data_IF_581509129230
#
_entry.id   IF_581509129230
#
_cell.length_a   1.000
_cell.length_b   1.000
_cell.length_c   1.000
_cell.angle_alpha   90.00
_cell.angle_beta   90.00
_cell.angle_gamma   90.00
#
_symmetry.space_group_name_H-M   'P 1'
#
loop_
_entity.id
_entity.type
_entity.pdbx_description
1 polymer ?
#
# COMPACT_ATOMS: atom_id res chain seq x y z
N UNK A 1 7.30 -7.79 18.87
CA UNK A 1 5.84 -7.92 18.55
C UNK A 1 5.43 -6.97 17.85
N UNK A 2 4.40 -7.23 16.43
CA UNK A 2 3.34 -6.32 15.49
C UNK A 2 2.49 -5.40 16.42
N UNK A 3 1.89 -4.22 16.02
CA UNK A 3 1.15 -4.02 16.88
C UNK A 3 0.93 -3.06 17.90
N UNK A 4 2.16 -3.23 18.66
CA UNK A 4 2.70 -2.24 19.67
C UNK A 4 3.15 -0.93 19.62
N UNK A 5 3.11 -0.30 18.14
CA UNK A 5 3.36 0.91 18.09
C UNK A 5 4.65 1.43 17.85
N UNK A 6 5.85 0.67 17.87
CA UNK A 6 7.12 1.16 17.07
C UNK A 6 7.32 2.53 16.22
N UNK A 7 6.44 1.44 15.42
CA UNK A 7 6.72 2.93 14.10
C UNK A 7 6.18 4.44 14.65
N UNK A 8 4.40 4.26 15.53
CA UNK A 8 3.87 5.50 16.27
C UNK A 8 5.09 6.16 16.79
N UNK A 9 6.03 5.66 17.89
CA UNK A 9 6.56 6.17 18.81
C UNK A 9 8.03 6.59 18.09
N UNK A 10 8.75 5.88 16.90
CA UNK A 10 9.75 6.45 16.30
C UNK A 10 9.11 7.55 15.74
N UNK A 11 8.39 7.38 15.10
CA UNK A 11 8.18 8.94 14.21
C UNK A 11 7.43 10.00 14.96
N UNK A 12 7.26 9.56 16.25
CA UNK A 12 6.94 10.99 17.52
C UNK A 12 8.06 11.61 17.76
N UNK A 13 9.17 10.95 17.88
CA UNK A 13 10.78 11.01 18.23
C UNK A 13 11.27 11.65 17.14
N UNK A 14 11.41 11.04 15.93
CA UNK A 14 12.15 11.65 14.51
C UNK A 14 11.46 13.27 14.25
N UNK A 15 9.91 13.51 14.46
CA UNK A 15 9.31 14.32 14.43
C UNK A 15 9.55 15.73 15.31
N UNK A 16 9.78 15.48 16.55
CA UNK A 16 10.09 16.16 17.55
C UNK A 16 11.03 17.83 17.58
N UNK A 17 10.60 18.44 17.20
CA UNK A 17 10.83 19.87 17.03
C UNK A 17 12.68 20.07 17.81
N UNK A 18 13.10 19.21 18.34
CA UNK A 18 14.01 19.25 18.93
C UNK A 18 15.64 18.67 17.93
N UNK A 19 15.06 17.33 18.02
CA UNK A 19 15.45 16.55 17.05
C UNK A 19 15.57 16.90 15.52
N UNK A 20 14.62 17.73 14.90
CA UNK A 20 14.24 18.32 13.85
C UNK A 20 15.58 19.54 14.04
N UNK A 21 15.68 20.39 14.46
CA UNK A 21 16.87 21.12 14.69
C UNK A 21 18.41 20.71 14.67
N UNK A 22 18.38 19.71 15.39
CA UNK A 22 19.65 18.97 15.85
C UNK A 22 20.60 18.58 14.81
N UNK A 23 19.44 17.68 13.61
CA UNK A 23 20.42 17.02 12.89
C UNK A 23 19.94 18.23 11.49
N UNK A 24 21.27 18.06 10.67
CA UNK A 24 21.46 18.69 9.51
C UNK A 24 20.66 17.92 8.29
N UNK A 25 20.93 16.56 8.11
CA UNK A 25 19.94 15.89 7.44
C UNK A 25 19.36 14.47 8.11
N UNK A 26 18.17 14.35 7.15
CA UNK A 26 17.15 13.23 8.19
C UNK A 26 16.50 12.42 7.19
N UNK A 27 16.39 11.36 6.88
CA UNK A 27 16.03 10.07 6.01
C UNK A 27 15.14 9.15 6.60
N UNK A 28 13.87 8.76 6.02
CA UNK A 28 13.13 7.84 6.49
C UNK A 28 13.14 6.58 5.61
N UNK A 29 13.53 5.47 5.95
CA UNK A 29 13.09 3.80 4.70
C UNK A 29 12.56 3.17 5.42
N UNK A 30 10.99 2.76 5.39
CA UNK A 30 10.84 1.48 5.83
C UNK A 30 11.09 0.50 4.65
N UNK A 31 11.56 -0.58 5.74
CA UNK A 31 12.73 -1.83 4.91
C UNK A 31 11.19 -2.99 4.86
N UNK A 32 10.90 -3.13 3.22
CA UNK A 32 10.09 -4.66 3.26
C UNK A 32 10.50 -5.74 3.46
N UNK A 33 9.63 -6.71 3.32
CA UNK A 33 10.36 -8.04 3.80
C UNK A 33 11.36 -8.71 2.68
N UNK A 34 10.58 -8.31 1.57
CA UNK A 34 11.61 -8.16 0.40
C UNK A 34 12.06 -7.28 -0.21
N UNK A 35 13.39 -7.29 -0.18
CA UNK A 35 13.84 -5.30 -0.23
C UNK A 35 14.81 -6.01 -1.34
N UNK A 36 15.48 -4.98 -1.92
CA UNK A 36 17.23 -4.78 -2.57
C UNK A 36 18.04 -3.77 -2.14
N UNK A 37 19.45 -3.88 -2.18
CA UNK A 37 19.97 -3.16 -2.05
C UNK A 37 20.25 -1.72 -3.04
N UNK A 38 19.62 -1.72 -3.98
CA UNK A 38 19.35 -0.47 -4.73
C UNK A 38 17.92 0.07 -4.59
N UNK A 39 17.10 -1.01 -4.01
CA UNK A 39 15.66 -0.19 -3.50
C UNK A 39 15.64 0.29 -2.23
N UNK A 40 16.76 0.04 -1.11
CA UNK A 40 16.55 0.58 -0.45
C UNK A 40 17.11 2.20 -0.18
N UNK A 41 18.51 2.06 -0.75
CA UNK A 41 19.16 3.31 -1.22
C UNK A 41 18.72 4.33 -1.91
N UNK A 42 17.95 3.86 -2.78
CA UNK A 42 16.78 5.13 -3.80
C UNK A 42 16.13 5.87 -3.00
N UNK A 43 15.18 4.97 -1.49
CA UNK A 43 14.35 5.41 -0.87
C UNK A 43 14.68 5.97 0.09
N UNK A 44 15.72 5.51 0.28
CA UNK A 44 16.53 7.11 1.53
C UNK A 44 17.11 8.25 0.80
N UNK A 45 18.14 7.86 -0.94
CA UNK A 45 18.48 8.99 -1.49
C UNK A 45 16.69 10.03 -1.93
N UNK A 46 16.06 9.27 -2.04
CA UNK A 46 14.51 10.40 -2.34
C UNK A 46 14.03 10.83 -0.70
N UNK A 47 14.54 10.43 -0.05
CA UNK A 47 13.54 10.97 1.07
C UNK A 47 14.69 12.42 1.54
N UNK A 48 15.80 12.20 1.32
CA UNK A 48 17.14 13.72 1.61
C UNK A 48 16.60 14.68 0.51
N UNK A 49 16.49 14.23 -0.59
CA UNK A 49 16.59 14.92 -1.78
C UNK A 49 15.22 15.60 -2.06
N UNK A 50 14.30 15.30 -2.06
CA UNK A 50 12.91 15.60 -2.19
C UNK A 50 12.72 14.99 -3.80
N UNK A 51 13.58 14.39 -4.35
CA UNK A 51 13.73 13.91 -5.94
C UNK A 51 12.68 12.35 -6.33
N UNK A 52 12.44 12.46 -7.28
CA UNK A 52 11.94 11.56 -8.21
C UNK A 52 12.59 10.02 -8.19
N UNK A 53 12.05 8.88 -7.96
CA UNK A 53 12.67 7.64 -7.89
C UNK A 53 13.48 7.46 -9.29
N UNK A 54 12.56 8.05 -9.98
CA UNK A 54 12.97 7.45 -11.60
C UNK A 54 14.66 8.28 -11.66
N UNK A 55 15.28 9.29 -11.26
CA UNK A 55 16.43 9.99 -11.61
C UNK A 55 17.24 8.65 -11.14
N UNK A 56 17.05 7.82 -10.28
CA UNK A 56 18.11 6.98 -9.97
C UNK A 56 18.11 5.43 -9.99
N UNK A 57 16.87 5.25 -10.82
CA UNK A 57 16.37 4.02 -11.53
C UNK A 57 17.49 3.08 -12.41
N UNK A 58 18.07 3.91 -13.32
CA UNK A 58 18.97 3.65 -14.24
C UNK A 58 20.56 3.15 -13.69
N UNK A 59 20.76 3.57 -12.06
CA UNK A 59 21.89 4.10 -11.35
C UNK A 59 22.47 3.16 -10.71
N UNK A 60 23.99 2.58 -10.69
CA UNK A 60 24.15 1.12 -10.29
C UNK A 60 24.41 1.64 -8.82
N UNK A 61 24.13 0.07 -8.06
CA UNK A 61 23.96 0.27 -6.42
C UNK A 61 25.61 0.82 -5.59
N UNK A 62 26.41 0.82 -6.32
CA UNK A 62 28.20 1.49 -5.66
C UNK A 62 27.58 2.91 -6.31
N UNK A 63 27.20 3.44 -7.07
CA UNK A 63 26.90 4.37 -7.40
C UNK A 63 25.86 5.20 -6.64
N UNK A 64 24.89 4.23 -5.97
CA UNK A 64 23.95 4.84 -5.24
C UNK A 64 24.57 5.53 -3.86
N UNK A 65 25.28 4.59 -3.58
CA UNK A 65 26.07 3.91 -2.28
C UNK A 65 27.10 5.35 -1.71
N UNK A 66 27.17 5.34 -3.12
CA UNK A 66 28.51 6.37 -3.77
C UNK A 66 28.06 7.96 -2.69
N UNK A 67 26.92 8.19 -3.67
CA UNK A 67 26.28 9.26 -4.16
C UNK A 67 25.60 9.66 -2.19
N UNK A 68 25.06 8.14 -1.58
CA UNK A 68 24.78 8.46 -0.06
C UNK A 68 25.40 9.14 0.72
N UNK A 69 26.87 8.35 0.46
CA UNK A 69 27.83 8.05 1.27
C UNK A 69 28.27 10.05 1.19
N UNK A 70 28.17 10.35 0.00
CA UNK A 70 28.81 11.76 -0.12
C UNK A 70 28.17 12.89 0.28
N UNK A 71 26.59 12.67 0.29
CA UNK A 71 25.65 13.64 0.82
C UNK A 71 25.56 13.80 2.13
N UNK A 72 26.08 12.27 3.15
CA UNK A 72 25.99 12.20 4.38
C UNK A 72 27.43 12.99 5.04
N UNK A 73 28.64 12.66 4.24
CA UNK A 73 29.73 13.27 4.78
C UNK A 73 29.92 14.61 5.36
N UNK A 74 30.20 14.80 6.45
CA UNK A 74 30.72 16.16 7.30
C UNK A 74 29.42 16.75 7.67
N UNK A 75 28.36 15.88 7.69
CA UNK A 75 26.99 16.23 7.81
C UNK A 75 26.38 15.53 9.11
N UNK A 76 25.53 15.83 9.98
CA UNK A 76 25.22 15.04 11.35
C UNK A 76 23.72 14.52 10.69
N UNK A 77 23.57 13.47 10.86
CA UNK A 77 22.50 13.28 10.08
C UNK A 77 21.63 12.20 11.06
N UNK A 78 20.35 11.77 10.97
CA UNK A 78 19.35 10.56 11.55
C UNK A 78 18.55 10.07 10.15
N UNK A 79 19.09 8.73 10.13
CA UNK A 79 18.63 7.71 9.62
C UNK A 79 17.25 7.01 10.33
N UNK A 80 16.23 6.84 10.00
CA UNK A 80 15.12 5.98 10.91
C UNK A 80 15.02 5.15 9.90
N UNK A 81 15.62 3.56 9.92
CA UNK A 81 15.19 2.12 9.36
C UNK A 81 13.77 2.17 9.94
N UNK A 82 12.98 1.73 9.46
CA UNK A 82 11.51 1.31 9.85
C UNK A 82 11.85 -0.35 9.39
N UNK A 83 10.85 -1.15 10.21
CA UNK A 83 10.30 -2.87 10.29
C UNK A 83 11.54 -3.27 9.51
N UNK A 84 12.45 -3.63 9.96
CA UNK A 84 13.96 -4.34 9.76
C UNK A 84 14.01 -5.74 10.39
N UNK A 85 13.71 -6.55 9.27
CA UNK A 85 13.20 -8.22 9.63
C UNK A 85 14.80 -8.73 9.53
N UNK A 86 16.02 -8.69 8.81
CA UNK A 86 17.21 -9.15 8.96
C UNK A 86 18.11 -8.00 8.90
N UNK A 87 19.52 -8.51 9.99
CA UNK A 87 20.65 -7.98 9.96
C UNK A 87 21.10 -7.80 8.68
N UNK A 88 21.17 -8.29 7.38
CA UNK A 88 21.10 -8.31 6.15
C UNK A 88 21.31 -7.66 5.60
N UNK A 89 19.85 -6.48 5.47
CA UNK A 89 19.38 -5.46 5.30
C UNK A 89 19.85 -4.09 6.14
N UNK A 90 20.19 -4.20 7.34
CA UNK A 90 21.23 -3.49 7.90
C UNK A 90 22.69 -3.20 7.64
N UNK A 91 23.40 -4.54 7.33
CA UNK A 91 24.79 -4.99 6.54
C UNK A 91 25.19 -4.14 5.72
N UNK A 92 24.36 -4.21 4.70
CA UNK A 92 24.14 -3.41 3.36
C UNK A 92 24.21 -2.37 3.38
N UNK A 93 23.09 -1.36 4.27
CA UNK A 93 23.49 0.04 4.17
C UNK A 93 24.02 0.55 4.92
N UNK A 94 24.56 0.05 6.16
CA UNK A 94 25.83 0.40 6.97
C UNK A 94 27.43 0.97 6.23
N UNK A 95 27.24 0.15 5.44
CA UNK A 95 28.97 0.13 3.86
C UNK A 95 28.68 2.42 3.59
N UNK A 96 27.14 2.03 3.52
CA UNK A 96 27.29 3.63 2.82
C UNK A 96 26.54 4.59 3.50
N UNK A 97 27.21 4.31 5.01
CA UNK A 97 26.62 5.44 5.96
C UNK A 97 28.22 6.31 6.82
N UNK A 98 29.05 6.83 6.55
CA UNK A 98 30.18 7.85 6.96
C UNK A 98 30.02 7.94 8.81
N UNK A 99 30.98 7.28 9.17
CA UNK A 99 31.19 7.95 10.54
C UNK A 99 32.08 8.76 11.07
N UNK A 100 31.39 10.04 11.13
CA UNK A 100 32.32 11.35 11.15
C UNK A 100 32.42 11.95 12.90
N UNK A 101 32.44 11.04 13.57
CA UNK A 101 31.96 11.15 15.07
C UNK A 101 31.48 12.26 15.48
N UNK A 102 30.30 12.98 14.75
CA UNK A 102 29.81 14.55 14.58
C UNK A 102 28.44 14.35 15.38
N UNK A 103 28.28 12.92 15.80
CA UNK A 103 26.56 13.16 16.67
C UNK A 103 25.62 12.26 15.24
N UNK A 104 25.87 12.19 14.67
CA UNK A 104 25.07 11.07 13.96
C UNK A 104 24.18 9.96 14.53
N UNK A 105 23.33 9.66 14.01
CA UNK A 105 22.35 8.84 14.82
C UNK A 105 21.88 7.95 13.77
N UNK A 106 21.11 6.33 13.75
CA UNK A 106 20.51 5.73 13.25
C UNK A 106 19.35 5.30 14.28
N UNK A 107 18.14 5.32 14.03
CA UNK A 107 16.93 4.30 14.52
C UNK A 107 16.51 3.53 13.98
N UNK A 108 16.56 2.39 14.48
CA UNK A 108 15.94 1.46 13.79
C UNK A 108 15.00 0.91 14.83
N UNK A 109 13.58 0.20 14.30
CA UNK A 109 12.70 -0.42 14.91
C UNK A 109 12.69 -1.94 14.15
N UNK A 110 12.10 -2.93 14.76
CA UNK A 110 12.29 -4.09 14.23
C UNK A 110 10.95 -4.79 15.30
N UNK A 111 10.39 -6.19 14.70
CA UNK A 111 9.94 -7.27 15.46
C UNK A 111 10.09 -8.33 16.39
N UNK A 112 11.80 -8.20 15.71
CA UNK A 112 12.53 -9.12 16.63
C UNK A 112 14.18 -8.61 17.00
N UNK A 113 14.40 -9.32 17.85
CA UNK A 113 15.68 -8.52 18.28
C UNK A 113 17.06 -8.87 17.07
N UNK A 114 17.21 -7.96 16.39
CA UNK A 114 18.61 -7.99 15.80
C UNK A 114 19.72 -8.32 15.92
N UNK A 115 20.33 -9.42 15.97
CA UNK A 115 21.94 -10.04 16.18
C UNK A 115 23.11 -8.92 15.91
N UNK A 116 22.86 -7.57 16.20
CA UNK A 116 24.03 -6.96 16.25
C UNK A 116 24.06 -6.14 17.73
N UNK A 117 25.57 -5.23 17.93
CA UNK A 117 25.84 -4.95 18.83
C UNK A 117 25.22 -3.43 18.79
N UNK A 118 24.41 -3.06 18.88
CA UNK A 118 24.05 -1.40 18.80
C UNK A 118 24.58 -0.77 19.85
N UNK A 119 25.02 0.45 19.51
CA UNK A 119 26.11 1.59 20.18
C UNK A 119 25.15 1.80 21.86
N UNK A 120 23.90 1.38 21.42
CA UNK A 120 23.00 1.92 22.41
C UNK A 120 22.07 0.93 23.09
N UNK A 121 21.80 1.28 24.35
CA UNK A 121 20.93 -0.38 24.59
C UNK A 121 19.41 -0.35 24.07
N UNK A 122 19.12 -1.29 23.33
CA UNK A 122 17.69 -1.53 23.27
C UNK A 122 16.80 -1.07 23.90
N UNK A 123 15.86 -0.12 23.28
CA UNK A 123 14.36 -0.18 24.30
C UNK A 123 13.29 -0.80 23.40
N UNK A 124 13.08 -1.61 24.73
CA UNK A 124 11.65 -2.56 24.32
C UNK A 124 10.52 -2.11 25.12
N UNK A 125 9.53 -2.16 24.07
CA UNK A 125 8.28 -1.40 24.02
C UNK A 125 7.14 -2.82 24.80
N UNK A 126 6.80 -1.81 26.00
CA UNK A 126 5.62 -2.45 26.76
C UNK A 126 4.52 -2.07 26.17
N UNK A 127 3.51 -3.37 26.70
CA UNK A 127 2.26 -3.14 26.70
C UNK A 127 1.02 -2.07 27.09
N UNK A 128 0.38 -1.80 26.78
CA UNK A 128 -0.39 -0.95 27.53
C UNK A 128 -1.13 -1.18 28.82
N UNK A 129 -1.06 -0.44 29.61
CA UNK A 129 -1.56 -0.89 30.85
C UNK A 129 -3.64 -0.96 30.55
N UNK A 130 -3.94 -1.37 31.17
CA UNK A 130 -5.93 -1.19 30.87
C UNK A 130 -6.35 -0.17 31.55
N UNK A 131 -5.88 0.62 32.13
CA UNK A 131 -6.30 1.96 32.22
C UNK A 131 -5.33 3.00 30.91
N UNK A 132 -4.60 2.93 30.00
CA UNK A 132 -3.96 3.33 28.97
C UNK A 132 -4.85 2.88 28.05
N UNK A 133 -5.16 1.92 27.48
CA UNK A 133 -5.99 1.03 26.60
C UNK A 133 -7.10 1.81 26.81
N UNK A 134 -7.91 1.63 27.30
CA UNK A 134 -9.47 2.35 27.72
C UNK A 134 -9.09 4.12 27.33
N UNK A 135 -8.23 4.79 27.75
CA UNK A 135 -7.89 6.26 27.45
C UNK A 135 -7.75 6.21 26.05
N UNK A 136 -7.30 5.38 25.72
CA UNK A 136 -6.75 5.29 24.08
C UNK A 136 -8.29 5.15 23.15
N UNK A 137 -8.65 3.73 23.64
CA UNK A 137 -10.34 3.87 23.42
C UNK A 137 -11.48 4.75 23.36
N UNK A 138 -11.34 5.54 24.29
CA UNK A 138 -12.65 6.82 24.50
C UNK A 138 -11.96 7.82 23.62
N UNK A 139 -10.57 8.04 23.47
CA UNK A 139 -10.11 9.11 22.60
C UNK A 139 -9.97 8.97 21.42
N UNK A 140 -10.51 7.25 20.74
CA UNK A 140 -10.76 7.03 19.70
C UNK A 140 -12.08 7.45 19.29
N UNK A 141 -13.22 7.02 20.44
CA UNK A 141 -14.99 6.90 19.76
C UNK A 141 -15.30 8.46 19.83
N UNK A 142 -15.03 8.79 21.18
CA UNK A 142 -15.25 10.30 21.61
C UNK A 142 -14.23 11.65 21.25
N UNK A 143 -13.20 11.39 21.13
CA UNK A 143 -12.15 12.38 21.26
C UNK A 143 -12.04 13.26 22.22
N UNK A 144 -12.65 14.82 22.22
CA UNK A 144 -12.39 15.36 23.40
C UNK A 144 -13.44 15.48 24.37
N UNK A 145 -14.63 15.32 23.48
CA UNK A 145 -16.02 14.97 24.40
C UNK A 145 -16.45 14.19 25.46
N UNK A 146 -16.47 13.52 26.34
CA UNK A 146 -16.87 13.44 27.01
C UNK A 146 -17.69 12.00 26.86
N UNK A 147 -17.22 10.48 27.82
CA UNK A 147 -17.19 9.25 27.38
C UNK A 147 -18.65 9.24 27.98
N UNK A 148 -20.02 8.81 27.89
CA UNK A 148 -20.82 8.63 28.53
C UNK A 148 -20.65 7.43 29.76
N UNK A 149 -21.37 7.85 31.21
CA UNK A 149 -21.53 7.54 31.95
C UNK A 149 -21.83 5.80 31.97
N UNK A 150 -22.68 5.56 31.25
CA UNK A 150 -23.68 4.29 31.33
C UNK A 150 -22.28 3.39 30.13
N UNK A 151 -22.19 3.69 29.05
CA UNK A 151 -21.50 2.95 28.72
C UNK A 151 -20.20 2.59 29.33
N UNK A 152 -19.49 3.25 30.18
CA UNK A 152 -17.95 2.87 31.07
C UNK A 152 -17.63 1.99 31.78
N UNK A 153 -18.68 0.89 31.90
CA UNK A 153 -18.15 -0.40 32.62
C UNK A 153 -18.17 -1.59 31.30
N UNK A 154 -18.67 -1.20 30.05
CA UNK A 154 -19.11 -1.98 28.87
C UNK A 154 -17.45 -1.57 27.93
N UNK A 155 -17.40 -0.35 28.03
CA UNK A 155 -16.16 0.15 26.82
C UNK A 155 -15.17 -0.61 27.91
N UNK A 156 -15.13 -0.02 29.01
CA UNK A 156 -13.78 -0.28 29.97
C UNK A 156 -13.64 -1.81 30.28
N UNK A 157 -14.51 -2.86 30.22
CA UNK A 157 -14.23 -4.29 29.86
C UNK A 157 -13.56 -4.69 28.55
N UNK A 158 -13.99 -3.95 27.47
CA UNK A 158 -13.62 -4.51 25.92
C UNK A 158 -12.29 -3.59 25.96
N UNK A 159 -11.83 -2.69 26.58
CA UNK A 159 -10.73 -2.42 26.31
C UNK A 159 -9.56 -2.96 27.24
N UNK A 160 -9.97 -3.78 28.23
CA UNK A 160 -9.40 -4.84 28.98
C UNK A 160 -9.30 -6.01 28.16
N UNK A 161 -10.21 -6.49 27.36
CA UNK A 161 -10.35 -7.74 26.27
C UNK A 161 -8.98 -7.25 25.30
N UNK A 162 -8.66 -5.95 24.95
CA UNK A 162 -7.77 -6.09 23.96
C UNK A 162 -6.38 -6.07 24.62
N UNK A 163 -5.81 -6.38 25.87
CA UNK A 163 -4.49 -7.08 26.31
C UNK A 163 -3.38 -5.97 26.00
N UNK A 164 -3.52 -4.73 26.26
CA UNK A 164 -2.70 -3.83 26.29
C UNK A 164 -2.24 -3.45 24.51
N UNK A 165 -2.52 -3.68 23.39
CA UNK A 165 -1.68 -4.01 22.13
C UNK A 165 -2.71 -2.90 21.59
N UNK A 166 -2.01 -1.99 20.65
CA UNK A 166 -2.59 -0.49 20.85
C UNK A 166 -3.70 -0.77 19.41
N UNK A 167 -2.80 -1.85 18.37
CA UNK A 167 -3.75 -1.99 17.33
C UNK A 167 -5.12 -2.72 17.48
N UNK A 168 -5.26 -3.11 17.91
CA UNK A 168 -6.18 -3.97 18.49
C UNK A 168 -7.31 -2.86 19.12
N UNK A 169 -6.74 -2.15 20.11
CA UNK A 169 -7.91 -1.24 20.59
C UNK A 169 -8.30 0.00 19.71
N UNK A 170 -7.69 -0.12 18.68
CA UNK A 170 -8.24 0.95 17.13
C UNK A 170 -8.97 0.50 16.47
N UNK A 171 -8.78 -0.95 16.14
CA UNK A 171 -9.47 -1.49 15.19
C UNK A 171 -10.91 -1.92 16.18
N UNK A 172 -11.29 -2.42 17.27
CA UNK A 172 -12.43 -2.51 18.20
C UNK A 172 -13.37 -1.27 18.25
N UNK A 173 -12.35 0.04 18.18
CA UNK A 173 -12.80 1.50 18.30
C UNK A 173 -13.25 1.83 17.07
N UNK A 174 -13.06 1.39 15.76
CA UNK A 174 -13.39 1.59 14.46
C UNK A 174 -15.11 0.52 14.36
N UNK A 175 -14.87 -0.59 15.02
CA UNK A 175 -16.05 -1.51 14.80
C UNK A 175 -17.06 -0.60 15.80
N UNK A 176 -16.91 0.08 17.47
CA UNK A 176 -17.91 0.26 17.67
C UNK A 176 -18.10 1.37 18.01
N UNK A 177 -17.59 2.56 16.69
CA UNK A 177 -17.78 3.43 16.39
C UNK A 177 -19.20 3.31 15.04
N UNK A 178 -19.33 2.05 14.42
CA UNK A 178 -20.26 2.10 13.33
C UNK A 178 -21.35 0.95 14.59
N UNK A 179 -21.17 0.63 15.58
CA UNK A 179 -22.53 -0.45 16.52
C UNK A 179 -23.07 0.19 17.05
N UNK A 180 -24.58 0.19 17.11
CA UNK A 180 -25.91 0.25 18.28
C UNK A 180 -24.94 0.81 19.36
N UNK A 181 -25.13 1.34 20.48
CA UNK A 181 -24.60 1.05 21.77
C UNK A 181 -25.03 0.29 23.17
N UNK A 182 -25.90 -0.18 22.53
CA UNK A 182 -26.67 -1.58 23.36
C UNK A 182 -26.22 -2.98 22.56
N UNK A 183 -25.51 -2.65 21.07
CA UNK A 183 -25.13 -3.93 20.74
C UNK A 183 -23.66 -4.21 21.66
N UNK A 184 -23.31 -3.11 21.89
CA UNK A 184 -21.28 -3.23 22.59
C UNK A 184 -21.51 -4.58 23.31
N UNK A 185 -21.97 -4.98 23.93
CA UNK A 185 -22.53 -6.25 25.02
C UNK A 185 -21.75 -8.03 24.06
N UNK A 186 -22.38 -7.53 23.02
CA UNK A 186 -22.21 -8.69 21.96
C UNK A 186 -20.81 -8.62 21.30
N UNK A 187 -20.42 -7.64 21.03
CA UNK A 187 -18.76 -7.66 20.43
C UNK A 187 -18.03 -7.60 22.07
N UNK A 188 -18.20 -7.56 22.66
CA UNK A 188 -17.57 -8.04 24.37
C UNK A 188 -17.63 -9.87 24.40
N UNK A 189 -18.70 -10.21 24.12
CA UNK A 189 -18.94 -11.45 24.01
C UNK A 189 -18.08 -12.24 22.81
N UNK A 190 -18.60 -11.80 21.50
CA UNK A 190 -17.62 -12.47 20.41
C UNK A 190 -15.69 -12.57 20.69
N UNK A 191 -15.34 -11.44 21.78
CA UNK A 191 -13.88 -10.88 21.75
C UNK A 191 -13.49 -12.08 22.93
N UNK A 192 -14.54 -12.58 24.08
CA UNK A 192 -14.11 -13.44 24.84
C UNK A 192 -14.01 -14.98 24.79
N UNK A 193 -15.06 -15.38 23.82
CA UNK A 193 -15.28 -16.67 22.96
C UNK A 193 -13.99 -17.97 22.75
N UNK A 194 -12.74 -16.77 23.16
CA UNK A 194 -11.08 -17.40 21.75
C UNK A 194 -10.59 -17.46 23.11
N UNK A 195 -10.26 -18.47 23.59
CA UNK A 195 -8.57 -18.91 24.30
C UNK A 195 -7.87 -18.86 23.55
N UNK A 196 -6.94 -17.82 22.85
CA UNK A 196 -5.76 -18.09 21.80
C UNK A 196 -4.91 -17.02 22.69
N UNK A 197 -3.48 -17.82 21.54
CA UNK A 197 -1.96 -17.19 21.77
C UNK A 197 -2.40 -15.79 21.42
N UNK A 198 -1.13 -15.10 21.81
CA UNK A 198 -1.41 -13.34 21.71
C UNK A 198 -1.15 -13.13 20.46
N UNK A 199 -0.68 -13.33 19.25
CA UNK A 199 -0.58 -13.16 17.89
C UNK A 199 -1.76 -13.35 16.97
N UNK A 200 -2.46 -14.74 17.71
CA UNK A 200 -3.89 -14.87 16.85
C UNK A 200 -4.86 -14.31 17.19
N UNK A 201 -4.62 -13.79 18.54
CA UNK A 201 -5.64 -12.63 19.19
C UNK A 201 -5.78 -11.44 18.06
N UNK A 202 -4.78 -10.82 18.15
CA UNK A 202 -4.85 -9.69 16.83
C UNK A 202 -5.62 -10.03 15.54
N UNK A 203 -5.24 -11.45 14.79
CA UNK A 203 -5.62 -11.76 12.98
C UNK A 203 -6.98 -12.39 14.06
N UNK A 204 -7.97 -13.21 15.40
CA UNK A 204 -9.11 -12.97 15.07
C UNK A 204 -9.61 -11.15 15.74
N UNK A 205 -9.04 -10.14 16.11
CA UNK A 205 -9.85 -8.89 16.17
C UNK A 205 -10.08 -8.42 14.81
N UNK A 206 -9.12 -8.64 13.72
CA UNK A 206 -8.83 -8.15 12.36
C UNK A 206 -9.83 -8.82 11.84
N UNK A 207 -10.01 -10.26 11.92
CA UNK A 207 -11.60 -11.15 11.16
C UNK A 207 -12.69 -10.54 11.62
N UNK A 208 -12.97 -10.23 13.17
CA UNK A 208 -13.80 -9.79 13.89
C UNK A 208 -14.55 -8.12 13.02
N UNK A 209 -13.02 -7.28 12.36
CA UNK A 209 -13.41 -6.20 12.11
C UNK A 209 -14.10 -6.47 10.98
N UNK A 210 -13.38 -7.14 10.31
CA UNK A 210 -13.80 -7.16 8.52
C UNK A 210 -15.19 -8.18 8.60
N UNK A 211 -15.51 -8.90 9.21
CA UNK A 211 -16.94 -9.28 9.31
C UNK A 211 -18.14 -8.63 9.74
N UNK A 212 -17.64 -7.49 10.59
CA UNK A 212 -18.38 -6.07 10.46
C UNK A 212 -18.68 -5.22 9.41
N UNK A 213 -17.93 -5.14 8.43
CA UNK A 213 -17.99 -4.69 7.26
C UNK A 213 -19.61 -4.59 6.16
N UNK A 214 -19.46 -3.62 6.08
CA UNK A 214 -20.31 -3.74 5.20
C UNK A 214 -19.90 -4.67 3.36
N UNK A 215 -20.99 -5.71 3.11
CA UNK A 215 -20.50 -6.44 2.46
C UNK A 215 -19.53 -5.60 0.79
N UNK A 216 -20.17 -4.69 0.40
CA UNK A 216 -19.64 -3.64 -0.72
C UNK A 216 -18.12 -3.19 -0.31
N UNK A 217 -17.63 -3.10 0.97
CA UNK A 217 -16.55 -2.42 1.55
C UNK A 217 -15.45 -3.81 1.56
N UNK A 218 -16.04 -4.70 1.65
CA UNK A 218 -15.41 -5.91 2.07
C UNK A 218 -13.95 -6.17 0.82
N UNK A 219 -14.64 -6.13 -0.44
CA UNK A 219 -13.85 -6.49 -1.46
C UNK A 219 -12.96 -5.21 -1.75
N UNK A 220 -13.29 -4.06 -1.68
CA UNK A 220 -12.51 -2.78 -1.59
C UNK A 220 -11.35 -2.62 -0.72
N UNK A 221 -11.66 -3.24 0.51
CA UNK A 221 -9.92 -3.90 1.65
C UNK A 221 -9.74 -4.94 1.02
N UNK A 222 -10.01 -6.14 0.87
CA UNK A 222 -9.57 -7.26 0.36
C UNK A 222 -8.25 -6.44 -0.97
N UNK A 223 -8.96 -5.70 -1.63
CA UNK A 223 -8.06 -5.38 -2.95
C UNK A 223 -6.78 -4.74 -2.43
N UNK A 224 -6.47 -4.27 -1.39
CA UNK A 224 -5.28 -3.58 -0.82
C UNK A 224 -4.23 -4.50 -1.39
N UNK A 225 -4.46 -5.92 -1.06
CA UNK A 225 -3.66 -7.00 -1.13
C UNK A 225 -2.53 -6.80 -2.53
N UNK A 226 -3.33 -6.06 -3.46
CA UNK A 226 -2.40 -6.54 -4.33
C UNK A 226 -1.23 -5.24 -4.71
N UNK A 227 -1.29 -4.48 -3.68
CA UNK A 227 -0.34 -3.71 -3.11
C UNK A 227 0.89 -3.81 -2.38
N UNK A 228 2.10 -3.46 -2.40
CA UNK A 228 3.48 -4.24 -1.62
C UNK A 228 3.01 -3.65 -0.15
N UNK A 229 3.47 -4.42 0.68
CA UNK A 229 3.53 -4.23 2.03
C UNK A 229 4.27 -2.82 2.52
N UNK A 230 3.27 -2.09 3.31
CA UNK A 230 3.66 -0.30 3.71
C UNK A 230 3.88 0.58 2.36
N UNK A 231 2.93 -0.01 1.43
CA UNK A 231 3.55 0.82 0.33
C UNK A 231 2.15 2.17 0.29
N UNK A 232 2.77 3.33 0.44
CA UNK A 232 2.12 4.53 -0.31
C UNK A 232 1.10 4.50 -0.90
N UNK A 233 -0.09 4.18 -1.28
CA UNK A 233 -1.16 4.08 -2.66
C UNK A 233 -1.90 5.29 -2.79
N UNK A 234 -1.68 5.79 -3.68
CA UNK A 234 -2.27 7.28 -4.10
C UNK A 234 -4.12 6.92 -3.98
N UNK A 235 -4.67 7.55 -3.24
CA UNK A 235 -5.74 7.30 -3.28
C UNK A 235 -6.70 7.73 -4.69
N UNK A 236 -6.16 8.46 -5.81
CA UNK A 236 -7.02 8.58 -6.82
C UNK A 236 -6.70 7.37 -8.02
N UNK A 237 -5.59 6.65 -7.77
CA UNK A 237 -5.24 5.38 -8.12
C UNK A 237 -6.31 4.54 -7.72
N UNK A 238 -6.29 4.37 -6.53
CA UNK A 238 -7.49 3.72 -5.73
C UNK A 238 -8.64 3.49 -6.05
N UNK A 239 -9.51 4.51 -6.09
CA UNK A 239 -10.90 5.06 -6.11
C UNK A 239 -10.60 4.06 -7.99
N UNK A 240 -9.82 4.76 -8.60
CA UNK A 240 -9.84 3.77 -10.59
C UNK A 240 -10.07 2.82 -10.55
N UNK A 241 -9.58 2.46 -9.48
CA UNK A 241 -9.19 0.51 -9.80
C UNK A 241 -10.54 -0.06 -9.24
N UNK A 242 -10.52 0.47 -7.93
CA UNK A 242 -11.94 0.19 -7.28
C UNK A 242 -13.59 0.22 -8.17
N UNK A 243 -13.60 1.48 -9.09
CA UNK A 243 -14.48 1.49 -10.00
C UNK A 243 -14.51 0.82 -11.32
N UNK A 244 -13.34 0.46 -11.88
CA UNK A 244 -13.43 -0.41 -13.04
C UNK A 244 -13.29 -1.61 -12.52
N UNK A 245 -12.72 -2.29 -11.38
CA UNK A 245 -13.07 -3.79 -10.94
C UNK A 245 -14.46 -4.04 -10.84
N UNK A 246 -15.40 -2.76 -10.53
CA UNK A 246 -16.71 -2.73 -10.33
C UNK A 246 -17.54 -3.18 -9.25
N UNK A 247 -16.20 -3.00 -8.11
CA UNK A 247 -16.84 -2.61 -6.80
C UNK A 247 -17.83 -1.46 -5.82
N UNK A 248 -17.49 -0.42 -6.40
CA UNK A 248 -18.44 0.60 -6.57
C UNK A 248 -19.71 0.88 -6.72
N UNK A 249 -20.91 0.83 -6.27
CA UNK A 249 -22.13 0.76 -6.53
C UNK A 249 -22.11 1.73 -6.90
N UNK A 250 -23.76 2.04 -7.97
CA UNK A 250 -23.90 3.45 -8.71
C UNK A 250 -25.57 3.63 -7.72
N UNK A 251 -25.14 5.22 -6.66
CA UNK A 251 -26.19 5.60 -5.93
C UNK A 251 -26.64 6.58 -6.88
N UNK A 252 -28.08 6.47 -6.74
CA UNK A 252 -28.57 7.75 -7.24
C UNK A 252 -28.49 9.36 -6.99
N UNK A 253 -28.24 10.06 -8.02
CA UNK A 253 -27.47 11.31 -7.02
C UNK A 253 -26.43 11.77 -7.09
N UNK A 254 -25.55 10.59 -7.06
CA UNK A 254 -24.01 10.65 -6.74
C UNK A 254 -23.02 10.22 -7.97
N UNK A 255 -21.83 10.53 -8.06
CA UNK A 255 -20.25 10.24 -8.98
C UNK A 255 -20.31 9.04 -8.24
N UNK A 256 -19.81 8.05 -8.97
CA UNK A 256 -18.95 6.75 -9.06
C UNK A 256 -17.88 7.25 -7.89
N UNK A 257 -16.61 8.52 -8.00
CA UNK A 257 -15.80 8.80 -7.35
C UNK A 257 -16.36 9.28 -5.87
N UNK A 258 -17.26 9.72 -5.93
CA UNK A 258 -17.97 10.35 -4.55
C UNK A 258 -18.18 9.68 -3.60
N UNK A 259 -19.00 8.58 -4.45
CA UNK A 259 -19.27 6.85 -3.37
C UNK A 259 -18.11 6.08 -3.30
N UNK A 260 -16.87 6.12 -4.18
CA UNK A 260 -15.97 5.48 -3.98
C UNK A 260 -14.75 6.43 -2.67
N UNK A 261 -14.85 7.71 -2.56
CA UNK A 261 -14.40 8.02 -1.81
C UNK A 261 -15.12 8.02 -0.31
N UNK A 262 -16.07 8.52 -0.49
CA UNK A 262 -17.24 7.47 1.13
C UNK A 262 -16.96 6.41 1.95
N UNK A 263 -16.52 5.36 0.35
CA UNK A 263 -16.32 3.96 0.86
C UNK A 263 -15.09 3.69 1.33
N UNK A 264 -13.78 4.69 0.88
CA UNK A 264 -12.52 4.90 1.76
C UNK A 264 -12.61 5.60 2.69
N UNK A 265 -13.52 6.77 2.88
CA UNK A 265 -13.68 6.98 4.59
C UNK A 265 -14.06 6.11 5.29
N UNK A 266 -14.92 5.60 5.16
CA UNK A 266 -15.99 4.69 6.18
C UNK A 266 -14.30 3.35 6.11
N UNK A 267 -13.90 2.94 5.76
CA UNK A 267 -12.35 2.29 6.14
C UNK A 267 -11.40 3.34 7.12
N UNK A 268 -11.41 4.03 6.36
CA UNK A 268 -10.36 5.08 7.47
C UNK A 268 -11.16 5.61 8.78
N UNK A 269 -12.54 5.24 9.03
CA UNK A 269 -12.91 6.08 10.30
C UNK A 269 -13.16 4.45 10.89
N UNK A 270 -13.30 3.59 10.34
CA UNK A 270 -13.08 2.19 11.15
C UNK A 270 -11.74 2.02 11.34
N UNK A 271 -10.43 2.35 10.96
CA UNK A 271 -9.06 2.60 11.04
C UNK A 271 -8.60 1.19 10.65
N UNK A 272 -8.97 0.86 9.44
CA UNK A 272 -8.33 -0.17 9.09
C UNK A 272 -7.65 0.47 7.81
N UNK A 273 -8.06 1.28 7.33
CA UNK A 273 -7.23 2.04 6.38
C UNK A 273 -6.23 3.44 7.06
N UNK A 274 -5.01 3.94 6.99
CA UNK A 274 -4.76 4.87 7.45
C UNK A 274 -4.07 5.49 6.36
N UNK A 275 -4.62 7.26 6.50
CA UNK A 275 -4.22 8.25 5.79
C UNK A 275 -2.43 8.21 5.98
N UNK A 276 -1.74 8.42 5.07
CA UNK A 276 -0.64 8.35 4.69
C UNK A 276 0.31 10.15 3.86
N UNK A 277 -0.66 10.64 3.78
CA UNK A 277 -0.33 11.88 3.39
C UNK A 277 -1.88 12.39 3.11
N UNK A 278 -2.33 13.73 3.29
CA UNK A 278 -3.29 14.70 2.93
C UNK A 278 -2.84 15.73 1.86
N UNK A 279 -3.91 16.13 1.34
CA UNK A 279 -4.03 17.47 -0.12
C UNK A 279 -4.07 18.63 0.85
N UNK A 280 -3.56 19.50 0.10
CA UNK A 280 -3.44 20.94 0.29
C UNK A 280 -4.82 21.01 1.02
N UNK A 281 -5.82 21.10 -0.04
CA UNK A 281 -7.36 21.76 0.16
C UNK A 281 -8.66 20.67 1.07
N UNK A 282 -7.58 19.51 1.52
CA UNK A 282 -8.10 19.09 2.93
C UNK A 282 -8.49 17.40 2.23
N UNK A 283 -8.40 16.25 3.08
CA UNK A 283 -8.93 15.06 2.31
C UNK A 283 -7.35 14.20 2.52
N UNK A 284 -7.78 12.78 1.79
CA UNK A 284 -6.49 12.18 1.91
C UNK A 284 -6.02 12.13 0.42
N UNK A 285 -4.64 12.21 0.05
CA UNK A 285 -4.08 11.82 -1.18
C UNK A 285 -2.90 11.03 -0.94
N UNK A 286 -2.79 10.62 0.01
CA UNK A 286 -2.10 8.79 -0.38
C UNK A 286 -2.90 7.72 1.44
N UNK A 287 -3.39 6.75 0.76
CA UNK A 287 -3.39 5.68 2.23
C UNK A 287 -2.42 4.67 1.63
N UNK A 288 -2.59 3.91 3.09
CA UNK A 288 -1.94 2.72 3.53
C UNK A 288 -2.95 1.83 4.69
N UNK A 289 -2.77 0.60 4.49
CA UNK A 289 -2.98 -0.22 5.67
C UNK A 289 -1.77 -0.66 6.84
N UNK A 290 -2.08 -1.30 7.74
CA UNK A 290 -1.16 -1.18 8.89
C UNK A 290 -0.36 -3.02 8.35
N UNK A 291 0.98 -3.32 8.38
CA UNK A 291 0.93 -4.59 7.85
C UNK A 291 0.48 -5.67 8.09
N UNK A 292 -0.09 -6.29 9.34
CA UNK A 292 -0.87 -7.02 9.87
C UNK A 292 -1.90 -7.13 9.69
N UNK A 293 -2.92 -5.65 8.44
CA UNK A 293 -3.99 -5.57 8.14
C UNK A 293 -3.86 -5.87 6.84
N UNK A 294 -2.59 -5.73 6.13
CA UNK A 294 -2.29 -6.02 4.95
C UNK A 294 -2.02 -7.77 4.74
N UNK A 295 -1.37 -8.24 5.66
CA UNK A 295 -1.03 -9.82 5.74
C UNK A 295 -2.43 -10.40 5.95
N UNK A 296 -3.70 -10.08 6.62
CA UNK A 296 -4.95 -10.49 6.64
C UNK A 296 -5.18 -10.43 5.93
N UNK A 297 -5.55 -8.96 4.61
CA UNK A 297 -6.05 -9.13 3.83
C UNK A 297 -5.45 -10.06 2.68
N UNK A 298 -4.47 -10.65 2.09
CA UNK A 298 -3.74 -11.12 1.40
C UNK A 298 -4.17 -12.46 1.77
N UNK A 299 -3.87 -12.97 2.47
CA UNK A 299 -4.75 -14.40 3.40
C UNK A 299 -5.88 -14.40 2.81
N UNK A 300 -6.92 -13.77 3.39
CA UNK A 300 -8.46 -13.30 3.24
C UNK A 300 -8.60 -13.45 1.76
N UNK A 301 -8.08 -12.60 0.96
CA UNK A 301 -8.40 -12.59 -0.41
C UNK A 301 -8.06 -14.22 -0.79
N UNK A 302 -6.67 -14.73 -0.98
CA UNK A 302 -6.76 -16.33 -1.50
C UNK A 302 -7.69 -17.33 -0.89
N UNK A 303 -7.71 -16.85 0.26
CA UNK A 303 -9.16 -17.86 1.06
C UNK A 303 -10.50 -17.69 0.28
N UNK A 304 -10.76 -16.81 -0.15
CA UNK A 304 -12.04 -16.04 -1.11
C UNK A 304 -11.70 -15.69 -2.71
N UNK A 305 -10.61 -16.51 -3.00
CA UNK A 305 -10.04 -16.83 -4.43
C UNK A 305 -10.35 -15.25 -4.96
N UNK A 306 -9.93 -14.36 -4.33
CA UNK A 306 -10.47 -13.57 -5.12
C UNK A 306 -9.24 -12.56 -5.91
N UNK A 307 -8.04 -12.58 -5.22
CA UNK A 307 -6.61 -12.45 -5.09
C UNK A 307 -5.92 -13.82 -5.45
N UNK A 308 -4.75 -13.92 -6.75
CA UNK A 308 -3.51 -14.61 -6.53
C UNK A 308 -2.55 -13.28 -6.61
N UNK A 309 -1.82 -13.61 -5.51
CA UNK A 309 -0.47 -12.93 -5.91
C UNK A 309 0.99 -14.14 -5.96
N UNK A 310 1.76 -13.80 -6.84
CA UNK A 310 2.82 -15.04 -7.05
C UNK A 310 4.14 -14.29 -6.52
N UNK A 311 4.52 -14.84 -5.92
CA UNK A 311 5.77 -14.88 -5.26
C UNK A 311 6.93 -15.89 -5.97
N UNK A 312 8.27 -14.49 -5.97
CA UNK A 312 9.14 -15.42 -6.73
C UNK A 312 10.31 -16.08 -6.28
N UNK A 313 9.95 -16.94 -5.09
CA UNK A 313 11.08 -17.61 -4.57
C UNK A 313 10.82 -19.44 -4.92
N UNK A 314 11.89 -19.61 -5.58
CA UNK A 314 12.34 -20.86 -5.87
C UNK A 314 11.01 -21.88 -5.81
N UNK A 315 10.06 -22.59 -6.64
CA UNK A 315 9.57 -23.22 -6.57
C UNK A 315 8.43 -23.65 -7.58
N UNK A 316 8.34 -24.40 -7.94
CA UNK A 316 7.09 -24.85 -9.42
C UNK A 316 6.41 -24.96 -8.74
N UNK A 317 5.35 -24.25 -9.07
CA UNK A 317 3.31 -23.88 -8.97
C UNK A 317 3.44 -25.08 -7.71
N UNK A 318 3.41 -24.60 -6.72
CA UNK A 318 2.32 -25.96 -6.05
C UNK A 318 1.43 -25.34 -6.17
N UNK A 319 0.19 -25.83 -6.42
CA UNK A 319 -0.90 -25.12 -6.19
C UNK A 319 -1.55 -26.33 -5.34
N UNK A 320 -1.85 -26.21 -4.44
CA UNK A 320 -2.95 -26.86 -3.39
C UNK A 320 -4.09 -26.13 -3.79
N UNK A 321 -4.65 -26.76 -5.05
CA UNK A 321 -6.24 -26.47 -4.92
C UNK A 321 -6.60 -25.52 -6.26
N UNK A 322 -7.73 -26.14 -6.99
CA UNK A 322 -8.17 -25.98 -8.32
C UNK A 322 -8.87 -24.38 -8.06
N UNK A 323 -7.88 -23.61 -8.56
CA UNK A 323 -8.12 -21.95 -8.11
C UNK A 323 -8.09 -21.64 -9.39
N UNK A 324 -9.34 -20.77 -9.75
CA UNK A 324 -9.73 -19.56 -10.40
C UNK A 324 -9.75 -18.48 -10.02
N UNK A 325 -8.58 -17.47 -10.30
CA UNK A 325 -8.63 -16.39 -9.47
C UNK A 325 -8.96 -15.46 -10.48
N UNK A 326 -10.14 -14.46 -10.08
CA UNK A 326 -10.41 -13.13 -11.05
C UNK A 326 -9.21 -12.37 -10.84
N UNK A 327 -8.14 -12.16 -10.18
CA UNK A 327 -7.22 -11.50 -9.97
C UNK A 327 -6.03 -11.71 -10.07
N UNK A 328 -4.64 -11.19 -10.35
CA UNK A 328 -3.40 -11.91 -10.47
C UNK A 328 -2.71 -10.63 -10.25
N UNK A 329 -1.31 -10.47 -9.32
CA UNK A 329 -0.90 -9.51 -9.07
C UNK A 329 0.89 -10.19 -9.12
N UNK A 330 1.87 -10.04 -9.94
CA UNK A 330 3.25 -10.57 -9.57
C UNK A 330 3.88 -9.37 -9.04
N UNK A 331 4.20 -9.77 -7.70
CA UNK A 331 4.90 -8.50 -6.62
C UNK A 331 6.70 -8.45 -7.27
N UNK A 332 7.27 -9.18 -7.30
CA UNK A 332 9.00 -9.57 -7.60
C UNK A 332 9.31 -10.84 -7.92
N UNK A 333 8.84 -11.51 -9.35
CA UNK A 333 9.22 -12.30 -9.84
C UNK A 333 10.23 -12.33 -10.87
N UNK A 334 11.65 -12.86 -10.80
CA UNK A 334 12.71 -12.96 -11.77
C UNK A 334 11.97 -13.63 -13.03
N UNK A 335 11.58 -14.56 -13.10
CA UNK A 335 10.68 -15.53 -14.33
C UNK A 335 9.38 -15.70 -14.70
N UNK A 336 8.36 -14.95 -14.30
CA UNK A 336 7.25 -15.25 -14.61
C UNK A 336 6.93 -14.95 -16.11
N UNK A 337 6.71 -16.06 -16.34
CA UNK A 337 6.20 -15.89 -18.33
C UNK A 337 4.34 -15.75 -18.48
N UNK A 338 4.53 -14.44 -18.87
CA UNK A 338 2.80 -14.33 -19.26
C UNK A 338 2.06 -15.13 -19.36
N UNK A 339 2.77 -16.17 -20.15
CA UNK A 339 1.77 -17.60 -20.47
C UNK A 339 1.39 -18.32 -19.66
N UNK A 340 2.14 -18.46 -18.79
CA UNK A 340 2.34 -19.46 -17.87
C UNK A 340 0.94 -19.41 -16.96
N UNK A 341 0.80 -17.32 -17.13
CA UNK A 341 -0.18 -17.46 -15.81
C UNK A 341 -1.75 -17.47 -17.00
N UNK A 342 -1.71 -17.83 -18.23
CA UNK A 342 -2.98 -17.85 -19.13
C UNK A 342 -3.61 -19.07 -18.75
N UNK A 343 -1.99 -20.27 -19.28
CA UNK A 343 -2.76 -21.74 -18.81
C UNK A 343 -3.27 -22.25 -17.70
N UNK A 344 -2.90 -21.29 -16.82
CA UNK A 344 -3.53 -21.61 -15.27
C UNK A 344 -4.59 -21.04 -15.25
N UNK A 345 -4.95 -19.48 -15.34
CA UNK A 345 -5.72 -18.80 -15.60
C UNK A 345 -6.71 -18.11 -16.69
N UNK A 346 -7.38 -18.57 -17.28
CA UNK A 346 -8.14 -18.26 -18.29
C UNK A 346 -9.28 -17.09 -17.94
N UNK A 347 -9.93 -17.24 -16.88
CA UNK A 347 -10.71 -16.05 -16.58
C UNK A 347 -10.32 -14.70 -15.99
N UNK A 348 -8.99 -15.07 -15.82
CA UNK A 348 -8.74 -13.28 -15.13
C UNK A 348 -8.77 -12.23 -16.03
N UNK A 349 -9.53 -11.17 -14.61
CA UNK A 349 -10.15 -9.88 -14.75
C UNK A 349 -9.06 -8.92 -14.68
N UNK A 350 -8.22 -8.98 -13.82
CA UNK A 350 -7.02 -7.74 -13.66
C UNK A 350 -5.81 -8.66 -13.95
N UNK A 351 -4.87 -7.62 -13.73
CA UNK A 351 -3.61 -7.90 -14.14
C UNK A 351 -2.91 -6.93 -14.28
N UNK A 352 -1.57 -7.18 -12.88
CA UNK A 352 -0.85 -5.65 -12.75
C UNK A 352 0.29 -6.38 -12.65
N UNK A 353 1.27 -5.97 -13.43
CA UNK A 353 2.62 -6.49 -13.81
C UNK A 353 3.50 -5.31 -13.55
N UNK A 354 4.48 -5.81 -12.84
CA UNK A 354 5.71 -5.38 -12.44
C UNK A 354 6.86 -5.40 -13.39
N UNK A 355 7.23 -6.30 -14.15
CA UNK A 355 8.59 -6.72 -14.72
C UNK A 355 7.88 -7.02 -16.60
N UNK A 356 9.01 -6.17 -17.35
CA UNK A 356 9.15 -6.39 -18.82
C UNK A 356 8.97 -7.67 -19.51
N UNK A 357 8.03 -8.11 -20.03
CA UNK A 357 7.95 -9.23 -20.49
C UNK A 357 7.28 -8.72 -21.92
N UNK A 358 7.88 -9.50 -22.90
CA UNK A 358 7.26 -9.47 -24.28
C UNK A 358 5.84 -10.08 -24.51
N UNK A 359 4.74 -8.68 -24.77
CA UNK A 359 3.56 -9.06 -24.92
C UNK A 359 3.15 -9.50 -26.08
N UNK A 360 3.75 -11.13 -26.21
CA UNK A 360 2.99 -11.38 -27.54
C UNK A 360 1.16 -11.78 -27.99
N UNK A 361 0.87 -12.11 -28.53
CA UNK A 361 -0.72 -12.09 -28.89
C UNK A 361 -1.48 -13.00 -28.17
N UNK A 362 -1.17 -13.12 -26.95
CA UNK A 362 -1.87 -13.89 -26.02
C UNK A 362 -2.00 -12.92 -24.60
N UNK A 363 -3.28 -12.06 -24.67
CA UNK A 363 -3.78 -11.58 -23.73
C UNK A 363 -4.84 -11.81 -23.52
N UNK A 364 -5.72 -12.51 -22.32
CA UNK A 364 -6.72 -12.80 -21.72
C UNK A 364 -7.99 -11.52 -22.36
N UNK A 365 -8.73 -12.18 -23.18
CA UNK A 365 -9.74 -11.42 -23.51
C UNK A 365 -10.83 -11.14 -22.42
N UNK A 366 -11.18 -11.20 -21.50
CA UNK A 366 -11.74 -10.97 -19.83
C UNK A 366 -11.24 -10.26 -19.30
N UNK A 367 -9.89 -9.43 -19.50
CA UNK A 367 -9.61 -8.60 -18.82
C UNK A 367 -9.96 -6.74 -18.39
N UNK A 368 -10.28 -6.64 -17.45
CA UNK A 368 -10.82 -5.46 -16.93
C UNK A 368 -10.19 -4.11 -16.67
N UNK A 369 -8.66 -4.78 -16.07
CA UNK A 369 -7.96 -3.96 -15.38
C UNK A 369 -6.69 -4.40 -15.86
N UNK A 370 -5.57 -3.28 -16.46
CA UNK A 370 -4.34 -3.84 -16.34
C UNK A 370 -3.77 -2.44 -16.23
N UNK A 371 -2.43 -2.93 -15.68
CA UNK A 371 -1.97 -2.08 -14.80
C UNK A 371 -0.34 -2.31 -15.26
N UNK A 372 0.17 -1.40 -16.02
CA UNK A 372 1.75 -1.86 -17.31
C UNK A 372 2.65 -0.52 -16.27
N UNK A 373 2.57 -0.10 -15.38
CA UNK A 373 3.12 1.81 -15.13
C UNK A 373 4.59 1.28 -15.08
N UNK A 374 4.84 0.17 -14.41
CA UNK A 374 5.75 -0.27 -13.90
C UNK A 374 6.78 -0.44 -15.03
N UNK A 375 6.50 -1.35 -16.06
CA UNK A 375 7.26 -1.41 -17.55
C UNK A 375 7.20 -0.39 -18.34
N UNK A 376 8.33 0.19 -18.65
CA UNK A 376 8.95 0.86 -19.61
C UNK A 376 8.89 0.59 -20.82
N UNK A 377 7.62 1.12 -22.04
CA UNK A 377 7.63 0.60 -23.16
C UNK A 377 8.40 1.78 -24.26
N UNK A 378 9.77 1.19 -24.28
CA UNK A 378 10.62 1.85 -25.23
C UNK A 378 10.20 1.90 -26.59
N UNK A 379 9.91 0.95 -27.33
CA UNK A 379 9.61 1.45 -29.27
C UNK A 379 8.91 1.25 -29.52
N UNK A 380 7.50 0.46 -29.12
CA UNK A 380 5.87 0.36 -29.58
C UNK A 380 5.30 0.67 -28.56
N UNK A 381 3.96 1.19 -29.03
CA UNK A 381 2.64 0.86 -28.17
C UNK A 381 2.58 -1.00 -28.46
N UNK A 382 2.26 -1.24 -26.91
CA UNK A 382 1.41 -2.82 -27.07
C UNK A 382 0.26 -2.98 -27.91
N UNK A 383 0.11 -2.59 -29.40
CA UNK A 383 -1.09 -3.05 -30.12
C UNK A 383 -1.52 -3.85 -29.61
N UNK A 384 -1.54 -5.09 -29.07
CA UNK A 384 -2.67 -6.44 -28.59
C UNK A 384 -3.48 -5.87 -27.53
N UNK A 385 -2.99 -5.23 -26.65
CA UNK A 385 -3.77 -4.14 -25.67
C UNK A 385 -5.36 -3.84 -26.27
N UNK A 386 -5.20 -2.69 -27.75
CA UNK A 386 -5.95 -2.70 -28.19
C UNK A 386 -7.20 -3.77 -28.29
N UNK A 387 -6.90 -4.97 -28.10
CA UNK A 387 -8.00 -6.21 -28.68
C UNK A 387 -8.85 -6.52 -27.45
N UNK A 388 -8.69 -5.93 -25.78
CA UNK A 388 -8.79 -6.01 -24.61
C UNK A 388 -10.42 -5.38 -25.17
N UNK A 389 -11.49 -5.21 -25.67
CA UNK A 389 -12.71 -5.32 -25.37
C UNK A 389 -13.81 -4.98 -24.36
N UNK A 390 -13.13 -5.67 -23.07
CA UNK A 390 -13.98 -5.59 -22.26
C UNK A 390 -13.01 -4.56 -21.02
N UNK A 391 -11.64 -4.16 -21.43
CA UNK A 391 -11.25 -3.25 -20.50
C UNK A 391 -11.71 -2.10 -20.29
N UNK A 392 -11.87 -2.01 -18.92
CA UNK A 392 -11.83 -0.22 -18.01
C UNK A 392 -11.06 0.42 -17.46
N UNK A 393 -9.67 -0.48 -17.20
CA UNK A 393 -8.56 0.29 -16.98
C UNK A 393 -7.18 0.19 -17.44
N UNK A 394 -6.49 0.98 -18.33
CA UNK A 394 -5.59 0.47 -18.45
C UNK A 394 -4.39 1.96 -18.46
N UNK A 395 -3.09 1.50 -17.39
CA UNK A 395 -2.39 2.06 -17.27
C UNK A 395 -1.04 1.83 -17.62
N UNK A 396 -0.08 2.55 -18.64
CA UNK A 396 0.89 2.10 -19.04
C UNK A 396 1.87 3.19 -18.96
N UNK A 397 3.24 3.13 -19.17
CA UNK A 397 4.49 4.18 -18.97
C UNK A 397 5.25 3.65 -19.97
N UNK A 398 5.35 4.61 -20.78
CA UNK A 398 6.34 4.48 -22.34
C UNK A 398 7.48 5.56 -21.94
N UNK A 399 8.50 5.29 -23.22
CA UNK A 399 9.85 6.39 -23.25
C UNK A 399 10.40 6.20 -24.81
N UNK A 400 9.89 6.64 -25.32
CA UNK A 400 10.33 6.83 -26.94
C UNK A 400 9.16 6.59 -27.66
N UNK A 401 8.10 6.47 -26.67
CA UNK A 401 6.50 6.22 -27.84
C UNK A 401 6.00 7.71 -28.13
N UNK A 402 6.18 7.99 -29.48
CA UNK A 402 5.66 9.23 -30.17
C UNK A 402 4.33 9.39 -30.16
N UNK A 403 3.24 8.16 -30.62
CA UNK A 403 2.16 8.68 -30.63
C UNK A 403 1.15 7.44 -30.19
N UNK A 404 -0.07 7.76 -29.88
CA UNK A 404 -1.03 6.38 -29.33
C UNK A 404 -1.76 6.07 -30.33
N UNK A 405 -2.30 5.16 -30.36
CA UNK A 405 -2.77 4.25 -31.98
C UNK A 405 -4.22 5.09 -32.11
N UNK A 406 -4.66 5.20 -33.17
CA UNK A 406 -6.42 5.83 -33.19
C UNK A 406 -7.19 4.96 -32.65
N UNK A 407 -6.61 3.71 -32.72
CA UNK A 407 -7.23 1.94 -32.33
C UNK A 407 -7.69 2.28 -30.90
N UNK A 408 -7.00 3.12 -30.23
CA UNK A 408 -7.72 2.91 -28.49
C UNK A 408 -8.98 3.24 -28.47
N UNK A 409 -9.72 3.83 -29.83
CA UNK A 409 -10.97 4.09 -29.33
C UNK A 409 -11.82 2.85 -29.77
N UNK A 410 -11.34 1.98 -29.89
CA UNK A 410 -11.63 0.43 -30.15
C UNK A 410 -12.03 -0.48 -28.52
N UNK A 411 -11.62 0.48 -27.20
CA UNK A 411 -11.91 0.18 -26.28
C UNK A 411 -12.90 0.81 -25.68
N UNK A 412 -14.04 0.08 -26.08
CA UNK A 412 -15.55 1.09 -25.67
C UNK A 412 -15.54 0.64 -24.64
N UNK A 413 -15.13 0.00 -23.69
CA UNK A 413 -15.42 0.21 -21.98
C UNK A 413 -14.59 0.85 -21.36
N UNK A 414 -13.37 1.55 -21.75
CA UNK A 414 -12.34 2.02 -21.06
C UNK A 414 -12.93 2.94 -20.16
N UNK A 415 -12.94 3.18 -19.23
CA UNK A 415 -13.42 4.17 -17.89
C UNK A 415 -12.00 5.60 -17.81
N UNK A 416 -10.89 4.37 -17.60
CA UNK A 416 -9.72 5.48 -17.02
C UNK A 416 -8.51 4.74 -18.09
N UNK A 417 -7.80 5.86 -18.31
CA UNK A 417 -6.59 5.89 -19.37
C UNK A 417 -5.58 6.76 -18.79
N UNK A 418 -4.52 5.59 -17.96
CA UNK A 418 -3.20 6.77 -17.49
C UNK A 418 -1.99 6.27 -18.32
N UNK A 419 -1.70 7.49 -18.62
CA UNK A 419 -0.33 7.28 -19.55
C UNK A 419 1.05 8.10 -19.00
N UNK A 420 1.32 7.26 -18.90
CA UNK A 420 2.68 7.89 -18.07
C UNK A 420 4.06 8.43 -19.08
N UNK A 421 4.61 9.57 -19.09
CA UNK A 421 5.64 9.31 -20.63
C UNK A 421 6.55 10.32 -19.83
N UNK A 422 7.99 10.13 -20.07
CA UNK A 422 9.02 11.06 -19.87
C UNK A 422 9.17 11.31 -20.89
N UNK A 423 8.87 11.50 -22.13
CA UNK A 423 9.27 12.93 -23.45
C UNK A 423 8.02 13.41 -23.76
N UNK A 424 8.66 14.54 -24.16
CA UNK A 424 7.66 15.69 -24.14
C UNK A 424 6.35 15.54 -25.29
N UNK A 425 6.74 14.57 -26.42
CA UNK A 425 6.19 14.52 -27.41
C UNK A 425 5.15 13.54 -27.80
N UNK A 426 4.67 12.57 -26.73
CA UNK A 426 3.46 11.63 -27.14
C UNK A 426 2.25 11.89 -27.33
N UNK A 427 1.74 12.20 -28.43
CA UNK A 427 0.08 12.71 -28.91
C UNK A 427 -0.62 11.33 -28.85
N UNK A 428 -1.81 12.59 -28.19
CA UNK A 428 -2.94 11.37 -27.73
C UNK A 428 -3.88 11.52 -29.76
N UNK A 429 -4.62 10.42 -29.91
CA UNK A 429 -5.18 10.23 -31.12
C UNK A 429 -6.36 10.71 -30.76
N UNK A 430 -7.24 11.87 -31.58
CA UNK A 430 -8.81 12.39 -31.62
C UNK A 430 -9.69 11.62 -30.77
N UNK A 431 -9.38 10.84 -31.43
CA UNK A 431 -10.50 9.22 -31.66
C UNK A 431 -10.46 8.55 -30.32
N UNK A 432 -9.37 9.14 -29.37
CA UNK A 432 -9.88 8.68 -27.88
C UNK A 432 -11.35 9.58 -27.40
N UNK A 433 -11.91 10.28 -27.83
CA UNK A 433 -12.79 11.36 -27.41
C UNK A 433 -14.13 10.63 -28.09
N UNK A 434 -14.29 9.66 -28.51
CA UNK A 434 -15.10 8.41 -29.41
C UNK A 434 -15.17 7.53 -27.97
N UNK A 435 -14.83 7.01 -26.93
CA UNK A 435 -14.95 6.57 -25.47
C UNK A 435 -16.05 7.06 -25.29
N UNK A 436 -17.29 6.55 -25.24
CA UNK A 436 -17.97 7.50 -24.81
C UNK A 436 -17.86 6.96 -22.95
N UNK A 437 -17.40 6.11 -22.37
CA UNK A 437 -17.26 5.58 -21.08
C UNK A 437 -16.09 6.30 -20.40
N UNK A 438 -15.27 6.88 -21.34
CA UNK A 438 -13.68 7.21 -20.99
C UNK A 438 -14.62 8.62 -19.46
N UNK A 439 -13.67 8.73 -18.15
CA UNK A 439 -14.16 9.41 -17.43
C UNK A 439 -12.78 10.16 -16.76
N UNK A 440 -11.70 9.43 -17.10
CA UNK A 440 -10.44 9.56 -16.07
C UNK A 440 -9.38 9.46 -17.72
N UNK A 441 -8.53 10.86 -18.37
CA UNK A 441 -7.39 10.62 -18.89
C UNK A 441 -7.13 11.13 -18.44
N UNK A 442 -5.42 10.71 -18.18
CA UNK A 442 -4.72 11.45 -16.80
C UNK A 442 -2.81 11.34 -17.71
N UNK A 443 -2.43 12.27 -18.16
CA UNK A 443 -0.98 11.99 -18.71
C UNK A 443 -0.01 12.98 -17.82
N UNK A 444 0.86 12.14 -17.50
CA UNK A 444 2.25 13.04 -17.14
C UNK A 444 2.79 14.50 -17.85
N UNK A 445 3.05 14.28 -18.64
CA UNK A 445 3.08 15.78 -19.98
C UNK A 445 2.08 16.84 -19.47
N UNK A 446 2.56 18.03 -19.41
CA UNK A 446 1.92 19.35 -19.71
C UNK A 446 1.64 19.57 -21.13
N UNK A 447 1.68 19.42 -21.86
CA UNK A 447 1.93 19.76 -23.44
C UNK A 447 0.96 18.12 -24.14
N UNK A 448 -0.44 18.12 -24.01
CA UNK A 448 -1.53 17.38 -24.32
C UNK A 448 -1.41 17.67 -26.24
N UNK A 449 -0.76 17.19 -26.76
CA UNK A 449 -1.21 17.65 -28.23
C UNK A 449 -1.81 16.36 -29.03
N UNK A 450 -2.72 17.04 -29.74
CA UNK A 450 -4.22 16.01 -30.57
C UNK A 450 -3.68 16.35 -31.66
N UNK A 451 -3.03 15.08 -32.52
CA UNK A 451 -2.94 14.99 -33.68
C UNK A 451 -4.13 15.43 -34.78
N UNK A 452 -4.06 16.23 -36.06
CA UNK A 452 -5.12 16.43 -36.28
C UNK A 452 -5.75 15.95 -37.13
#
# INVERSE_FOLDING_TARGET
MAGLGKTTLANRVYNDPLILSYFHIRAQCTVAQVYSMHSLLVKLLCSISSRSPDEYLEMGENDLALKLYKLLKGNRYLIFLDDVWEIKAWNLVKSSLPNDANGSRILVTSRIQLQFKPDSKAYHLRHLTDNESWKLLQKKLFGKEGFPPTLGKVGSQIAKLCRGLPLTVVLIAGILANTAEDCWEEVAKSLTSSIVLHDEYCMKTLELSYNHLPDDLKPCLLYFGVFQEDENVPVRRLLWLWISEGFVQKTEGKRLEDVADDYLRDLVDRSLVMVSKQRSTGGAKACRLHDLVHEFCVKKAKEENLLHIVHGQSGRFILTGPSNPLRVCDQNTKNLMIWELMLEFPNVRSLLLFKEDDFGFWLLKLLRVLDLRKLVFRVHFPMEVLLLVHLRYLALCTRGVNFIPAAIANLSRLQTFLLRGNNADCFLPKTIWNIKTLRHLWTTNSAIFFFF
#
